data_IF_476220343440
#
_entry.id   IF_476220343440
#
_cell.length_a   1.000
_cell.length_b   1.000
_cell.length_c   1.000
_cell.angle_alpha   90.00
_cell.angle_beta   90.00
_cell.angle_gamma   90.00
#
_symmetry.space_group_name_H-M   'P 1'
#
loop_
_entity.id
_entity.type
_entity.pdbx_description
1 polymer ?
#
# COMPACT_ATOMS: atom_id res chain seq x y z
N UNK A 1 7.86 -1.87 14.43
CA UNK A 1 8.32 -0.64 14.10
C UNK A 1 8.05 -1.37 12.39
N UNK A 2 7.55 -0.23 11.65
CA UNK A 2 6.88 -0.40 10.04
C UNK A 2 7.74 -1.03 9.34
N UNK A 3 7.02 -2.46 8.69
CA UNK A 3 7.10 -2.96 7.56
C UNK A 3 6.67 -2.40 6.58
N UNK A 4 7.38 -1.33 5.77
CA UNK A 4 6.71 0.06 4.75
C UNK A 4 7.14 -0.78 3.71
N UNK A 5 7.09 -2.22 3.39
CA UNK A 5 6.89 -2.97 2.00
C UNK A 5 6.32 -2.70 1.18
N UNK A 6 4.95 -1.93 1.37
CA UNK A 6 3.84 -1.64 0.01
C UNK A 6 4.18 -0.09 -0.12
N UNK A 7 4.50 1.21 0.42
CA UNK A 7 4.69 2.29 -0.26
C UNK A 7 6.27 1.93 -0.59
N UNK A 8 6.88 1.70 0.14
CA UNK A 8 8.14 1.58 -0.73
C UNK A 8 8.03 0.88 -2.22
N UNK A 9 7.46 -0.13 -2.17
CA UNK A 9 7.25 -0.59 -3.92
C UNK A 9 6.66 0.54 -4.36
N UNK A 10 5.60 1.18 -3.82
CA UNK A 10 4.84 1.77 -4.90
C UNK A 10 5.58 3.40 -5.10
N UNK A 11 6.46 3.52 -4.63
CA UNK A 11 7.66 4.66 -5.03
C UNK A 11 8.42 4.48 -5.50
N UNK A 12 9.22 3.16 -5.64
CA UNK A 12 10.38 2.54 -6.61
C UNK A 12 9.67 2.27 -7.92
N UNK A 13 7.91 1.74 -7.98
CA UNK A 13 7.42 1.89 -9.54
C UNK A 13 7.40 2.95 -10.21
N UNK A 14 6.51 4.24 -9.43
CA UNK A 14 6.44 5.31 -9.82
C UNK A 14 7.72 6.01 -10.07
N UNK A 15 8.73 5.55 -9.47
CA UNK A 15 9.94 6.32 -9.77
C UNK A 15 10.66 5.56 -11.56
N UNK A 16 10.46 4.27 -11.32
CA UNK A 16 10.54 4.02 -12.43
C UNK A 16 9.85 3.87 -13.83
N UNK A 17 8.72 4.60 -13.53
CA UNK A 17 8.01 5.68 -14.36
C UNK A 17 7.91 6.88 -14.30
N UNK A 18 8.93 7.73 -13.88
CA UNK A 18 9.19 8.61 -14.26
C UNK A 18 8.77 9.86 -12.98
N UNK A 19 8.00 9.02 -12.16
CA UNK A 19 7.55 10.44 -11.42
C UNK A 19 8.09 10.08 -9.56
N UNK A 20 9.14 11.11 -9.54
CA UNK A 20 9.91 11.17 -8.29
C UNK A 20 8.84 11.26 -6.81
N UNK A 21 8.65 10.16 -6.20
CA UNK A 21 8.31 10.63 -4.41
C UNK A 21 9.06 10.47 -3.12
N UNK A 22 8.92 11.13 -2.48
CA UNK A 22 9.14 10.75 -1.40
C UNK A 22 8.74 9.75 -0.34
N UNK A 23 9.48 9.06 0.43
CA UNK A 23 8.70 7.64 0.81
C UNK A 23 7.76 8.45 1.74
N UNK A 24 7.23 9.44 2.44
CA UNK A 24 6.54 9.77 2.95
C UNK A 24 5.11 10.47 2.25
N UNK A 25 5.82 11.23 1.27
CA UNK A 25 4.76 11.30 0.09
C UNK A 25 4.05 9.98 -0.58
N UNK A 26 4.64 8.82 -0.89
CA UNK A 26 4.14 7.33 -1.39
C UNK A 26 2.98 6.94 -0.15
N UNK A 27 3.31 6.85 0.91
CA UNK A 27 2.89 6.45 2.20
C UNK A 27 1.70 7.30 2.60
N UNK A 28 1.48 8.68 1.96
CA UNK A 28 0.21 9.34 2.02
C UNK A 28 -0.66 9.03 0.74
N UNK A 29 -0.14 8.85 -0.32
CA UNK A 29 -1.12 8.38 -1.17
C UNK A 29 -1.53 7.70 -1.35
N UNK A 30 -1.07 6.36 -0.93
CA UNK A 30 -1.97 4.83 -0.98
C UNK A 30 -2.99 5.10 0.14
N UNK A 31 -2.99 6.32 0.85
CA UNK A 31 -4.13 6.28 2.25
C UNK A 31 -3.63 4.98 3.64
N UNK A 32 -2.29 4.75 3.61
CA UNK A 32 -2.11 4.12 4.27
C UNK A 32 -2.15 4.58 6.02
N UNK A 33 -2.34 5.77 5.87
CA UNK A 33 -2.74 6.23 6.79
C UNK A 33 -4.19 6.89 7.43
N UNK A 34 -4.64 6.37 8.12
CA UNK A 34 -6.12 6.27 8.79
C UNK A 34 -5.56 7.32 10.04
N UNK A 35 -6.73 8.35 10.66
CA UNK A 35 -6.64 9.01 12.08
C UNK A 35 -8.22 8.09 12.61
N UNK A 36 -8.41 7.51 13.57
CA UNK A 36 -9.96 7.61 14.11
C UNK A 36 -9.45 8.46 15.11
N UNK A 37 -10.85 9.10 15.19
CA UNK A 37 -10.97 9.64 17.03
C UNK A 37 -11.78 9.13 17.33
N UNK A 38 -12.04 8.53 19.08
CA UNK A 38 -12.17 7.75 19.37
C UNK A 38 -12.98 8.50 20.46
N UNK A 39 -14.41 8.99 20.82
CA UNK A 39 -15.20 9.52 22.01
C UNK A 39 -15.23 8.95 22.90
N UNK A 40 -14.28 9.84 23.96
CA UNK A 40 -14.04 9.29 25.47
C UNK A 40 -15.56 9.13 26.11
N UNK A 41 -16.91 10.01 25.93
CA UNK A 41 -18.24 10.11 26.51
C UNK A 41 -19.08 8.76 26.72
N UNK A 42 -18.42 7.56 26.41
CA UNK A 42 -19.79 6.28 26.81
C UNK A 42 -19.19 5.06 27.02
N UNK A 43 -18.50 5.07 28.72
CA UNK A 43 -18.97 3.87 29.20
C UNK A 43 -17.90 2.68 28.94
N UNK A 44 -17.64 2.37 28.11
CA UNK A 44 -16.44 0.61 27.59
C UNK A 44 -15.38 0.46 28.03
N UNK A 45 -15.24 0.20 29.63
CA UNK A 45 -13.85 -0.37 30.25
C UNK A 45 -12.96 -1.33 29.61
N UNK A 46 -13.27 -1.55 28.62
CA UNK A 46 -12.74 -2.85 27.84
C UNK A 46 -11.45 -3.32 26.93
N UNK A 47 -11.20 -1.77 26.42
CA UNK A 47 -10.00 -1.17 25.50
C UNK A 47 -9.01 -0.21 26.27
N UNK A 48 -8.16 -0.46 27.10
CA UNK A 48 -7.08 0.31 27.74
C UNK A 48 -5.95 0.77 26.46
N UNK A 49 -6.63 1.91 25.73
CA UNK A 49 -5.52 3.22 24.71
C UNK A 49 -5.31 4.11 25.72
N UNK A 50 -5.07 3.94 27.26
CA UNK A 50 -5.12 5.04 28.04
C UNK A 50 -3.57 6.16 27.93
N UNK A 51 -4.14 6.42 26.70
CA UNK A 51 -3.34 8.16 26.44
C UNK A 51 -3.26 9.10 25.38
N UNK A 52 -3.51 7.99 24.51
CA UNK A 52 -3.52 8.76 23.02
C UNK A 52 -5.08 9.18 22.21
N UNK A 53 -5.83 9.64 22.13
CA UNK A 53 -7.57 10.00 21.59
C UNK A 53 -6.89 9.47 20.12
N UNK A 54 -5.82 9.05 19.47
CA UNK A 54 -5.70 8.92 17.99
C UNK A 54 -5.12 7.68 18.12
N UNK A 55 -5.60 6.90 17.03
CA UNK A 55 -5.12 5.45 16.50
C UNK A 55 -4.61 5.51 14.90
N UNK A 56 -3.43 5.97 15.00
CA UNK A 56 -2.99 5.71 13.84
C UNK A 56 -2.71 4.69 13.25
N UNK A 57 -3.47 4.70 12.45
CA UNK A 57 -3.76 3.07 12.08
C UNK A 57 -3.45 3.11 10.43
N UNK A 58 -2.90 2.09 9.60
CA UNK A 58 -2.77 2.09 8.29
C UNK A 58 -3.28 0.88 7.09
N UNK A 59 -3.69 1.67 6.18
CA UNK A 59 -4.10 0.13 5.21
C UNK A 59 -2.93 -1.02 5.07
N UNK A 60 -3.52 -2.02 5.55
CA UNK A 60 -2.74 -3.52 5.60
C UNK A 60 -3.20 -4.17 4.63
N UNK A 61 -3.35 -3.82 3.92
CA UNK A 61 -4.17 -4.63 2.48
C UNK A 61 -3.12 -4.08 0.93
N UNK A 62 -3.19 -4.89 -0.13
CA UNK A 62 -2.12 -4.96 -0.97
C UNK A 62 -2.61 -3.76 -2.15
N UNK A 63 -1.88 -2.97 -2.60
CA UNK A 63 -2.09 -2.03 -3.48
C UNK A 63 -2.75 -2.54 -4.32
N UNK A 64 -4.11 -2.68 -5.29
CA UNK A 64 -4.75 -3.26 -6.14
C UNK A 64 -5.20 -1.87 -7.06
N UNK A 65 -5.68 -2.49 -8.35
CA UNK A 65 -6.54 -1.68 -9.33
C UNK A 65 -7.07 -0.58 -8.72
N UNK A 66 -7.92 -0.87 -7.89
CA UNK A 66 -9.02 -0.12 -6.92
C UNK A 66 -8.42 0.80 -6.11
N UNK A 67 -7.24 0.75 -5.65
CA UNK A 67 -6.74 1.86 -4.57
C UNK A 67 -6.75 3.23 -4.71
N UNK A 68 -6.91 4.30 -3.93
CA UNK A 68 -6.90 5.36 -4.27
C UNK A 68 -5.40 6.09 -5.25
N UNK A 69 -4.73 5.29 -4.45
CA UNK A 69 -2.96 5.75 -5.39
C UNK A 69 -3.63 5.48 -6.84
N UNK A 70 -3.51 3.95 -6.98
CA UNK A 70 -4.00 3.89 -8.74
C UNK A 70 -5.07 4.74 -9.55
N UNK A 71 -5.85 5.05 -8.66
CA UNK A 71 -7.37 6.55 -9.08
C UNK A 71 -6.83 7.88 -9.12
N UNK A 72 -6.32 7.84 -8.37
CA UNK A 72 -5.39 9.48 -8.71
C UNK A 72 -4.19 9.86 -9.65
N UNK A 73 -3.17 8.45 -9.56
CA UNK A 73 -2.37 8.68 -10.21
C UNK A 73 -2.19 8.26 -11.97
N UNK A 74 -3.72 7.28 -12.27
CA UNK A 74 -4.09 7.19 -13.58
C UNK A 74 -3.17 5.68 -13.68
N UNK A 75 -2.39 5.02 -12.89
CA UNK A 75 -1.82 3.93 -13.18
C UNK A 75 -2.44 2.84 -13.17
N UNK A 76 -2.74 2.00 -13.57
CA UNK A 76 -2.50 0.13 -13.87
C UNK A 76 -2.03 -1.07 -13.31
N UNK A 77 -2.46 -1.31 -12.33
CA UNK A 77 -1.97 -2.07 -11.27
C UNK A 77 -2.54 -3.62 -12.00
N UNK A 78 -2.32 -5.13 -12.24
CA UNK A 78 -2.67 -6.02 -12.90
C UNK A 78 -2.19 -7.26 -11.85
N UNK A 79 -2.76 -7.67 -10.70
CA UNK A 79 -2.38 -8.76 -9.59
C UNK A 79 -2.46 -10.29 -10.84
N UNK A 80 -1.87 -10.88 -10.81
CA UNK A 80 -2.00 -12.44 -11.36
C UNK A 80 -1.25 -13.34 -10.24
N UNK A 81 -2.38 -14.41 -10.18
CA UNK A 81 -2.13 -15.24 -8.78
C UNK A 81 -1.91 -16.77 -9.82
N UNK A 82 -0.91 -17.33 -9.55
CA UNK A 82 -0.33 -18.56 -9.87
C UNK A 82 -0.50 -20.18 -8.82
N UNK A 83 -1.03 -21.47 -8.90
CA UNK A 83 -0.50 -22.44 -8.32
C UNK A 83 0.60 -22.79 -8.05
N UNK A 84 1.25 -22.61 -9.39
CA UNK A 84 2.13 -23.23 -10.00
C UNK A 84 3.82 -22.26 -9.82
N UNK A 85 4.79 -22.46 -9.17
CA UNK A 85 5.95 -21.89 -9.02
C UNK A 85 6.87 -21.20 -10.52
N UNK A 86 6.96 -22.24 -11.27
CA UNK A 86 7.09 -22.16 -12.47
C UNK A 86 6.91 -21.65 -13.49
N UNK A 87 5.40 -21.45 -13.54
CA UNK A 87 4.36 -21.04 -14.35
C UNK A 87 4.49 -19.25 -13.78
N UNK A 88 4.85 -19.49 -12.71
CA UNK A 88 4.64 -18.04 -12.39
C UNK A 88 6.09 -17.07 -12.33
N UNK A 89 7.44 -17.64 -12.44
CA UNK A 89 8.20 -17.46 -12.52
C UNK A 89 8.29 -17.06 -14.18
N UNK A 90 8.22 -18.20 -15.39
CA UNK A 90 8.19 -17.82 -16.65
C UNK A 90 7.07 -16.44 -16.93
N UNK A 91 6.19 -16.75 -16.24
CA UNK A 91 4.83 -15.29 -16.65
C UNK A 91 5.71 -14.07 -16.36
N UNK A 92 6.46 -14.25 -15.08
CA UNK A 92 7.53 -13.03 -14.38
C UNK A 92 8.42 -12.53 -14.91
N UNK A 93 9.17 -13.11 -16.06
CA UNK A 93 10.22 -13.18 -16.77
C UNK A 93 9.43 -12.31 -18.01
N UNK A 94 8.48 -12.66 -18.87
CA UNK A 94 7.90 -12.84 -19.50
C UNK A 94 7.35 -10.90 -19.48
N UNK A 95 7.23 -10.78 -18.42
CA UNK A 95 6.78 -9.03 -18.39
C UNK A 95 8.02 -8.14 -18.16
N UNK A 96 9.00 -8.95 -17.27
CA UNK A 96 10.38 -8.06 -17.07
C UNK A 96 11.07 -8.00 -18.32
N UNK A 97 11.44 -8.52 -19.20
CA UNK A 97 12.20 -8.65 -20.40
C UNK A 97 11.66 -7.54 -21.45
N UNK A 98 9.73 -7.08 -21.17
CA UNK A 98 9.12 -6.51 -21.60
C UNK A 98 9.73 -4.83 -21.25
N UNK A 99 10.39 -4.85 -19.93
CA UNK A 99 10.76 -3.57 -19.09
C UNK A 99 9.51 -3.12 -18.02
N UNK A 100 8.51 -3.75 -17.86
CA UNK A 100 7.71 -3.56 -17.16
C UNK A 100 7.87 -3.91 -15.86
N UNK A 101 8.37 -3.43 -14.99
CA UNK A 101 8.28 -3.79 -13.81
C UNK A 101 7.04 -4.78 -12.75
N UNK A 102 7.78 -5.42 -12.08
CA UNK A 102 6.50 -6.40 -11.25
C UNK A 102 6.99 -6.31 -9.83
#
# INVERSE_FOLDING_TARGET
MGHHCESTVLRDLLEHAGVCLSEAMAFGLDATMGFTYFDKTSGSSTFNIMDVPLFVGGKTGTITAESMSCKILGCTISMQEFKNSDVAWDASKTILLKGIPI
#
